data_IF_996154145177
#
_entry.id   IF_996154145177
#
_cell.length_a   1.000
_cell.length_b   1.000
_cell.length_c   1.000
_cell.angle_alpha   90.00
_cell.angle_beta   90.00
_cell.angle_gamma   90.00
#
_symmetry.space_group_name_H-M   'P 1'
#
loop_
_entity.id
_entity.type
_entity.pdbx_description
1 polymer ?
#
# COMPACT_ATOMS: atom_id res chain seq x y z
N UNK A 1 30.16 -2.76 -1.73
CA UNK A 1 31.30 -2.96 -2.15
C UNK A 1 31.67 -2.74 -3.22
N UNK A 2 30.99 -2.80 -4.04
CA UNK A 2 31.10 -2.69 -6.02
C UNK A 2 32.16 -1.42 -6.35
N UNK A 3 31.68 -0.39 -5.74
CA UNK A 3 32.74 0.87 -6.09
C UNK A 3 34.40 0.69 -5.73
N UNK A 4 34.48 0.02 -4.81
CA UNK A 4 36.34 -0.31 -4.49
C UNK A 4 36.69 -1.19 -5.11
N UNK A 5 35.90 -2.21 -5.48
CA UNK A 5 36.51 -3.63 -6.30
C UNK A 5 36.86 -2.80 -7.93
N UNK A 6 35.46 -1.86 -8.25
CA UNK A 6 35.99 -1.58 -9.48
C UNK A 6 37.17 -0.23 -9.60
N UNK A 7 37.27 0.91 -8.82
CA UNK A 7 38.49 1.29 -8.33
C UNK A 7 39.77 0.78 -8.41
N UNK A 8 39.66 -0.78 -7.76
CA UNK A 8 40.76 -1.52 -8.31
C UNK A 8 41.06 -2.17 -9.78
N UNK A 9 39.79 -2.46 -10.28
CA UNK A 9 40.28 -2.49 -11.42
C UNK A 9 40.51 -1.91 -12.34
N UNK A 10 40.08 -0.44 -12.27
CA UNK A 10 40.34 0.82 -12.99
C UNK A 10 41.77 1.63 -12.70
N UNK A 11 42.69 0.55 -12.02
CA UNK A 11 43.78 1.16 -11.11
C UNK A 11 43.48 2.64 -10.35
N UNK A 12 42.48 2.66 -10.02
CA UNK A 12 42.41 4.12 -9.33
C UNK A 12 42.44 3.87 -7.92
N UNK A 13 43.91 4.53 -7.52
CA UNK A 13 44.65 4.02 -6.08
C UNK A 13 43.51 4.96 -5.00
N UNK A 14 42.92 6.08 -5.17
CA UNK A 14 42.02 6.73 -4.27
C UNK A 14 40.72 6.95 -4.85
N UNK A 15 40.03 7.47 -3.37
CA UNK A 15 38.36 7.46 -3.85
C UNK A 15 37.94 8.67 -3.01
N UNK A 16 37.42 9.74 -3.26
CA UNK A 16 36.50 10.52 -2.73
C UNK A 16 35.47 9.68 -1.65
N UNK A 17 35.66 10.16 -0.43
CA UNK A 17 34.86 9.65 0.25
C UNK A 17 33.99 10.79 1.46
N UNK A 18 32.85 10.84 1.60
CA UNK A 18 32.54 12.14 2.83
C UNK A 18 32.07 11.09 3.83
N UNK A 19 32.69 11.10 5.05
CA UNK A 19 32.54 10.52 6.65
C UNK A 19 31.87 11.19 7.57
N UNK A 20 30.95 11.26 7.78
CA UNK A 20 30.29 12.01 9.02
C UNK A 20 30.79 11.07 10.04
N UNK A 21 30.59 12.15 11.04
CA UNK A 21 30.86 11.41 12.52
C UNK A 21 29.86 12.00 13.52
N UNK A 22 29.66 11.23 14.50
CA UNK A 22 29.04 11.67 16.10
C UNK A 22 27.42 11.81 15.64
N UNK A 23 27.13 10.96 14.33
CA UNK A 23 25.45 11.02 13.74
C UNK A 23 24.71 9.72 15.01
N UNK A 24 23.66 9.85 15.68
CA UNK A 24 22.95 8.32 15.82
C UNK A 24 22.37 7.60 14.76
N UNK A 25 21.57 6.43 15.31
CA UNK A 25 21.07 5.82 14.16
C UNK A 25 19.85 6.64 13.43
N UNK A 26 19.44 7.51 14.14
CA UNK A 26 18.27 8.36 13.60
C UNK A 26 18.69 9.40 12.07
N UNK A 27 19.41 10.04 12.55
CA UNK A 27 20.54 10.89 11.89
C UNK A 27 21.15 10.15 10.80
N UNK A 28 21.99 9.38 10.82
CA UNK A 28 22.35 7.75 9.73
C UNK A 28 21.38 8.02 9.17
N UNK A 29 20.19 7.78 9.25
CA UNK A 29 19.03 7.06 8.37
C UNK A 29 18.21 8.29 7.71
N UNK A 30 18.11 9.19 8.26
CA UNK A 30 18.00 10.62 7.52
C UNK A 30 18.95 11.20 6.43
N UNK A 31 20.17 11.19 6.43
CA UNK A 31 21.28 11.69 5.83
C UNK A 31 21.12 9.92 4.71
N UNK A 32 20.88 9.03 5.44
CA UNK A 32 21.10 7.63 4.25
C UNK A 32 20.03 7.71 3.17
N UNK A 33 18.67 8.45 3.34
CA UNK A 33 17.60 8.54 2.27
C UNK A 33 17.83 9.99 2.07
N UNK A 34 18.33 10.97 2.24
CA UNK A 34 18.34 12.41 1.37
C UNK A 34 19.45 11.94 0.65
N UNK A 35 20.71 11.14 0.66
CA UNK A 35 21.59 10.58 -0.02
C UNK A 35 21.69 9.91 -1.48
N UNK A 36 20.36 8.74 -1.70
CA UNK A 36 20.21 7.94 -2.07
C UNK A 36 18.88 8.47 -2.93
N UNK A 37 18.10 9.53 -2.39
CA UNK A 37 16.93 9.69 -3.30
C UNK A 37 17.62 10.61 -4.64
N UNK A 38 18.48 11.18 -3.87
CA UNK A 38 19.74 11.96 -5.26
C UNK A 38 20.39 11.20 -5.92
N UNK A 39 20.77 9.83 -5.57
CA UNK A 39 21.75 9.17 -6.93
C UNK A 39 21.56 7.78 -6.63
N UNK A 40 20.90 6.88 -6.48
CA UNK A 40 20.13 6.03 -6.80
C UNK A 40 18.28 5.23 -6.96
N UNK A 41 17.63 4.59 -7.57
CA UNK A 41 15.99 4.41 -7.08
C UNK A 41 16.35 3.29 -6.05
N UNK A 42 15.94 3.54 -4.42
CA UNK A 42 15.89 2.87 -3.55
C UNK A 42 14.31 2.10 -3.84
N UNK A 43 14.25 0.68 -3.18
CA UNK A 43 12.88 -0.01 -2.96
C UNK A 43 12.17 0.62 -2.18
N UNK A 44 10.72 1.20 -2.73
CA UNK A 44 10.08 1.44 -1.30
C UNK A 44 9.90 0.50 -0.17
N UNK A 45 10.21 -0.35 0.16
CA UNK A 45 10.34 -1.12 1.25
C UNK A 45 11.35 -0.82 2.09
N UNK A 46 12.94 -0.80 1.71
CA UNK A 46 14.03 0.17 1.71
C UNK A 46 13.56 1.68 2.41
N UNK A 47 13.12 2.29 1.89
CA UNK A 47 12.14 3.80 2.40
C UNK A 47 11.69 3.77 3.05
N UNK A 48 10.47 2.72 3.75
CA UNK A 48 10.00 2.78 4.13
C UNK A 48 10.54 2.33 5.69
N UNK A 49 11.89 0.90 5.60
CA UNK A 49 12.17 0.82 6.92
C UNK A 49 12.98 2.01 7.61
N UNK A 50 13.86 2.60 6.51
CA UNK A 50 14.78 3.65 6.59
C UNK A 50 13.51 4.96 7.27
N UNK A 51 12.68 5.47 6.51
CA UNK A 51 11.84 6.25 7.35
C UNK A 51 11.28 5.91 8.56
N UNK A 52 11.05 4.65 8.85
CA UNK A 52 10.57 4.20 10.36
C UNK A 52 11.86 4.47 11.23
N UNK A 53 13.39 4.22 11.31
CA UNK A 53 14.24 4.54 11.60
C UNK A 53 14.19 6.15 11.98
N UNK A 54 14.11 6.72 10.70
CA UNK A 54 14.24 8.43 10.78
C UNK A 54 12.95 9.17 12.02
N UNK A 55 12.22 7.83 11.89
CA UNK A 55 10.34 8.52 12.84
C UNK A 55 10.01 9.63 12.05
N UNK A 56 9.60 9.05 10.70
CA UNK A 56 9.33 9.64 9.70
C UNK A 56 7.93 9.44 10.12
N UNK A 57 6.62 9.97 10.62
CA UNK A 57 5.15 10.40 10.57
C UNK A 57 4.36 9.24 10.19
N UNK A 58 4.87 9.61 8.38
CA UNK A 58 3.93 8.41 7.85
C UNK A 58 4.43 7.20 8.23
N UNK A 59 5.52 6.93 7.96
CA UNK A 59 5.97 5.57 7.80
C UNK A 59 5.81 5.05 9.64
N UNK A 60 5.81 5.93 10.75
CA UNK A 60 5.07 5.23 11.62
C UNK A 60 3.74 5.49 12.05
N UNK A 61 2.92 5.87 11.44
CA UNK A 61 1.29 5.70 11.65
C UNK A 61 1.18 4.22 10.57
N UNK A 62 1.75 4.24 9.36
CA UNK A 62 1.58 3.16 8.77
C UNK A 62 1.85 1.44 9.67
N UNK A 63 2.99 1.81 10.55
CA UNK A 63 3.38 0.56 11.39
C UNK A 63 2.69 -0.03 12.68
N UNK A 64 2.12 1.51 13.39
CA UNK A 64 1.06 1.17 13.87
C UNK A 64 -0.10 0.65 13.50
N UNK A 65 -0.43 0.93 12.66
CA UNK A 65 -1.86 0.31 11.85
C UNK A 65 -1.39 -1.33 11.90
N UNK A 66 -0.31 -1.18 10.77
CA UNK A 66 -0.29 -2.67 10.83
C UNK A 66 0.17 -3.75 11.70
N UNK A 67 0.60 -3.23 12.59
CA UNK A 67 0.62 -4.20 14.26
C UNK A 67 -0.66 -4.16 14.91
N UNK A 68 -1.60 -3.34 14.71
CA UNK A 68 -3.00 -3.76 15.77
C UNK A 68 -3.18 -4.75 14.57
N UNK A 69 -3.43 -4.87 13.37
CA UNK A 69 -3.83 -6.15 12.64
C UNK A 69 -2.76 -7.48 12.73
N UNK A 70 -1.80 -7.20 13.22
CA UNK A 70 -0.75 -8.20 13.48
C UNK A 70 0.19 -8.44 12.11
N UNK A 71 -0.11 -7.48 10.84
CA UNK A 71 0.61 -7.50 9.62
C UNK A 71 1.89 -6.96 9.94
N UNK A 72 2.38 -7.50 8.80
CA UNK A 72 3.95 -6.48 8.79
C UNK A 72 4.13 -6.15 7.27
N UNK A 73 4.61 -5.35 6.78
CA UNK A 73 5.33 -4.89 5.44
C UNK A 73 6.49 -5.56 4.82
N UNK A 74 5.97 -6.00 3.48
CA UNK A 74 6.55 -7.22 2.72
C UNK A 74 7.02 -8.50 2.95
N UNK A 75 7.67 -9.31 2.34
CA UNK A 75 7.04 -10.59 2.24
C UNK A 75 6.66 -11.13 1.28
N UNK A 76 6.26 -12.64 1.87
CA UNK A 76 5.15 -13.63 0.41
C UNK A 76 4.10 -14.20 1.89
N UNK A 77 4.23 -14.04 2.90
CA UNK A 77 3.12 -14.55 4.01
C UNK A 77 1.75 -14.20 4.10
N UNK A 78 1.23 -14.96 5.00
CA UNK A 78 -0.22 -15.05 5.15
C UNK A 78 -0.92 -13.12 5.78
N UNK A 79 0.13 -13.41 6.33
CA UNK A 79 0.35 -11.61 7.48
C UNK A 79 1.28 -10.87 6.82
N UNK A 80 1.57 -11.03 5.42
CA UNK A 80 2.50 -10.03 4.88
C UNK A 80 2.16 -9.00 4.06
N UNK A 81 1.88 -7.78 3.94
CA UNK A 81 1.32 -6.88 2.85
C UNK A 81 2.27 -6.64 1.83
N UNK A 82 2.24 -7.47 1.16
CA UNK A 82 3.41 -7.02 -0.51
C UNK A 82 3.96 -5.66 -1.16
N UNK A 83 2.13 -4.61 -0.64
CA UNK A 83 2.36 -3.83 -1.50
C UNK A 83 2.59 -2.28 -0.62
N UNK A 84 3.79 -2.14 -0.49
CA UNK A 84 4.30 -1.25 0.19
C UNK A 84 3.63 0.27 -0.03
N UNK A 85 3.59 0.67 -1.17
CA UNK A 85 3.75 1.60 -2.04
C UNK A 85 1.52 1.92 -2.31
N UNK A 86 1.32 1.05 -2.13
CA UNK A 86 -0.53 1.05 -1.77
C UNK A 86 -0.73 1.66 0.04
N UNK A 87 -0.11 1.04 0.45
CA UNK A 87 -0.29 1.33 2.37
C UNK A 87 0.15 2.46 2.57
N UNK A 88 1.32 2.85 1.99
CA UNK A 88 1.99 4.63 2.09
C UNK A 88 0.56 5.42 1.48
N UNK A 89 0.25 5.48 -0.06
CA UNK A 89 -0.66 6.27 -0.27
C UNK A 89 -1.93 6.22 0.52
N UNK A 90 -2.26 5.00 0.79
CA UNK A 90 -3.56 5.17 1.38
C UNK A 90 -3.79 5.98 3.01
N UNK A 91 -2.52 6.01 3.45
CA UNK A 91 -2.20 6.62 4.83
C UNK A 91 -1.68 8.18 4.49
N UNK A 92 -1.62 8.11 3.12
CA UNK A 92 -0.39 9.60 3.11
C UNK A 92 -1.67 10.60 2.62
N UNK A 93 -2.78 9.64 1.94
CA UNK A 93 -3.99 10.16 1.11
C UNK A 93 -5.30 10.61 1.83
N UNK A 94 -5.77 9.58 2.77
CA UNK A 94 -6.52 9.35 3.21
C UNK A 94 -6.82 9.32 4.77
N UNK A 95 -5.71 9.34 5.44
CA UNK A 95 -5.54 9.16 6.92
C UNK A 95 -5.01 7.66 7.18
N UNK A 96 -4.81 7.74 8.25
CA UNK A 96 -4.72 6.42 9.11
C UNK A 96 -6.07 5.52 9.51
N UNK A 97 -6.79 6.47 10.25
CA UNK A 97 -8.07 5.65 10.18
C UNK A 97 -8.84 5.01 9.26
N UNK A 98 -8.90 5.32 7.75
CA UNK A 98 -8.83 5.38 6.30
C UNK A 98 -8.35 3.96 5.89
N UNK A 99 -7.09 3.46 6.95
CA UNK A 99 -6.01 2.44 6.28
C UNK A 99 -6.80 1.25 7.40
N UNK A 100 -6.85 1.72 8.70
CA UNK A 100 -7.27 0.80 9.72
C UNK A 100 -8.64 -0.01 9.04
N UNK A 101 -9.80 1.16 8.68
CA UNK A 101 -11.10 0.66 8.32
C UNK A 101 -10.91 -0.68 7.00
N UNK A 102 -10.09 0.13 6.54
CA UNK A 102 -9.88 -0.87 5.30
C UNK A 102 -9.33 -2.06 5.02
N UNK A 103 -8.23 -2.45 6.31
CA UNK A 103 -7.42 -3.64 6.70
C UNK A 103 -8.74 -4.36 6.98
N UNK A 104 -9.21 -3.96 7.86
CA UNK A 104 -10.12 -4.68 9.16
C UNK A 104 -11.63 -5.34 8.34
N UNK A 105 -12.10 -4.12 7.16
CA UNK A 105 -13.55 -5.22 6.76
C UNK A 105 -12.69 -6.37 5.16
N UNK A 106 -11.13 -5.81 4.58
CA UNK A 106 -10.84 -6.29 3.97
C UNK A 106 -10.69 -7.83 4.62
N UNK A 107 -10.12 -7.82 5.97
CA UNK A 107 -10.37 -9.06 6.58
C UNK A 107 -11.50 -10.09 6.82
N UNK A 108 -12.46 -9.08 7.37
CA UNK A 108 -13.61 -9.56 8.06
C UNK A 108 -14.42 -10.33 6.15
N UNK A 109 -14.22 -9.53 5.14
CA UNK A 109 -14.70 -10.28 4.07
C UNK A 109 -13.89 -10.90 3.45
N UNK A 110 -12.62 -11.58 3.64
CA UNK A 110 -11.73 -12.95 2.59
C UNK A 110 -11.32 -13.36 3.57
N UNK A 111 -10.96 -12.53 5.15
CA UNK A 111 -10.17 -13.91 5.50
C UNK A 111 -8.47 -13.14 4.84
N UNK A 112 -7.53 -13.68 5.89
CA UNK A 112 -6.43 -13.81 5.76
C UNK A 112 -5.45 -14.37 4.57
N UNK A 113 -5.21 -13.49 3.46
CA UNK A 113 -4.90 -14.61 2.38
C UNK A 113 -3.85 -13.58 1.64
N UNK A 114 -2.67 -13.73 0.99
CA UNK A 114 -1.81 -13.07 0.05
C UNK A 114 -2.68 -12.34 -0.99
N UNK A 115 -3.72 -12.29 -1.54
CA UNK A 115 -4.57 -11.72 -2.37
C UNK A 115 -5.52 -10.84 -1.58
N UNK A 116 -5.74 -10.96 -0.38
CA UNK A 116 -6.38 -10.14 0.70
C UNK A 116 -5.99 -9.27 0.47
N UNK A 117 -4.05 -8.81 0.58
CA UNK A 117 -3.61 -7.65 0.28
C UNK A 117 -2.96 -7.18 -0.63
N UNK A 118 -3.85 -7.43 -1.50
CA UNK A 118 -3.00 -7.30 -3.05
C UNK A 118 -3.67 -5.26 -3.20
N UNK A 119 -2.55 -4.83 -3.20
CA UNK A 119 -2.72 -3.10 -3.43
C UNK A 119 -3.72 -2.56 -4.29
N UNK A 120 -4.07 -3.71 -5.68
CA UNK A 120 -5.12 -2.75 -6.00
C UNK A 120 -6.41 -2.84 -5.15
N UNK A 121 -6.82 -4.04 -4.31
CA UNK A 121 -7.80 -4.14 -3.57
C UNK A 121 -8.15 -3.56 -2.30
N UNK A 122 -6.74 -3.58 -1.62
CA UNK A 122 -7.03 -2.62 -0.58
C UNK A 122 -7.35 -0.95 -0.76
N UNK A 123 -5.79 -0.82 -1.97
CA UNK A 123 -6.89 0.87 -2.64
C UNK A 123 -7.19 0.87 -3.65
N UNK A 124 -8.34 -0.15 -4.04
CA UNK A 124 -10.21 0.26 -4.22
C UNK A 124 -10.90 0.53 -3.10
N UNK A 125 -11.08 -0.18 -2.19
CA UNK A 125 -11.43 -0.42 -0.87
C UNK A 125 -11.42 1.01 -0.40
N UNK A 126 -10.19 1.42 0.30
CA UNK A 126 -9.93 2.47 0.73
C UNK A 126 -10.01 3.86 0.01
N UNK A 127 -10.48 4.16 -1.67
CA UNK A 127 -10.99 4.65 -1.95
C UNK A 127 -12.79 4.94 -2.28
N UNK A 128 -12.97 3.65 -1.90
CA UNK A 128 -14.55 4.10 -1.98
C UNK A 128 -14.55 4.16 -0.37
N UNK A 129 -13.91 3.88 0.84
CA UNK A 129 -14.00 4.22 1.83
C UNK A 129 -13.98 6.01 2.42
N UNK A 130 -13.24 6.38 1.92
CA UNK A 130 -13.02 7.91 1.30
C UNK A 130 -13.48 8.44 0.88
N UNK A 131 -14.43 8.17 0.17
CA UNK A 131 -15.00 9.43 -0.45
C UNK A 131 -17.26 8.78 -0.15
N UNK A 132 -16.98 7.44 0.10
CA UNK A 132 -18.26 7.27 1.42
C UNK A 132 -18.36 6.71 2.60
N UNK A 133 -17.50 6.73 3.14
CA UNK A 133 -17.31 6.11 4.27
C UNK A 133 -17.83 6.36 5.50
N UNK A 134 -18.56 7.45 5.71
CA UNK A 134 -19.41 8.13 6.86
C UNK A 134 -20.88 7.76 6.40
N UNK A 135 -21.13 7.03 5.62
CA UNK A 135 -22.39 6.49 5.22
C UNK A 135 -22.66 4.97 5.21
N UNK A 136 -21.11 4.26 5.64
CA UNK A 136 -20.76 3.00 5.09
C UNK A 136 -21.11 2.34 6.55
N UNK A 137 -21.59 1.36 7.14
CA UNK A 137 -21.58 0.27 7.91
C UNK A 137 -20.30 -0.78 7.03
N UNK A 138 -19.52 -1.12 7.77
CA UNK A 138 -18.42 -1.66 8.04
C UNK A 138 -18.46 -3.15 7.70
N UNK A 139 -19.42 -3.92 8.68
CA UNK A 139 -19.96 -5.09 8.65
C UNK A 139 -20.78 -5.84 7.70
N UNK A 140 -21.56 -4.41 7.24
CA UNK A 140 -22.74 -4.88 6.06
C UNK A 140 -21.82 -4.85 4.96
N UNK A 141 -20.79 -3.71 4.92
CA UNK A 141 -20.08 -3.61 3.53
C UNK A 141 -19.47 -4.93 3.40
N UNK A 142 -18.34 -5.91 4.49
CA UNK A 142 -17.60 -6.78 4.75
C UNK A 142 -18.50 -7.74 4.15
N UNK A 143 -19.79 -8.05 4.71
CA UNK A 143 -21.18 -9.18 4.22
C UNK A 143 -20.87 -9.31 2.71
N UNK A 144 -21.39 -8.13 2.57
CA UNK A 144 -21.87 -8.10 0.68
C UNK A 144 -20.19 -8.46 -0.07
N UNK A 145 -19.35 -7.99 0.57
CA UNK A 145 -18.27 -8.24 0.08
C UNK A 145 -17.88 -9.94 -0.22
N UNK A 146 -17.96 -10.04 0.52
CA UNK A 146 -18.07 -12.02 1.20
C UNK A 146 -19.04 -12.78 0.72
N UNK A 147 -19.71 -11.86 -0.04
CA UNK A 147 -21.24 -12.59 -0.57
C UNK A 147 -21.25 -12.59 -2.06
N UNK A 148 -20.32 -12.05 -2.54
CA UNK A 148 -19.40 -12.04 -3.72
C UNK A 148 -18.54 -13.19 -3.98
N UNK A 149 -17.66 -12.96 -3.22
CA UNK A 149 -16.84 -14.08 -3.03
C UNK A 149 -15.09 -13.46 -2.60
N UNK A 150 -14.33 -14.82 -2.07
CA UNK A 150 -12.81 -14.48 -1.98
C UNK A 150 -12.30 -13.58 -2.39
N UNK A 151 -10.93 -12.76 -1.94
CA UNK A 151 -9.82 -12.29 -2.36
C UNK A 151 -9.70 -12.40 -3.56
N UNK A 152 -9.18 -13.62 -4.45
CA UNK A 152 -8.96 -14.54 -5.50
C UNK A 152 -9.81 -14.28 -6.34
N UNK A 153 -11.39 -14.34 -6.04
CA UNK A 153 -12.52 -14.19 -7.53
C UNK A 153 -12.07 -12.08 -7.49
N UNK A 154 -12.22 -11.45 -6.59
CA UNK A 154 -12.54 -9.77 -6.66
C UNK A 154 -10.93 -9.64 -7.46
N UNK A 155 -10.01 -10.48 -7.22
CA UNK A 155 -8.46 -9.99 -7.76
C UNK A 155 -8.68 -10.52 -9.36
N UNK A 156 -9.46 -11.43 -9.86
CA UNK A 156 -9.54 -11.75 -10.93
C UNK A 156 -10.67 -10.88 -11.56
N UNK A 157 -11.68 -11.06 -11.22
CA UNK A 157 -12.92 -9.71 -11.82
C UNK A 157 -12.54 -8.16 -12.03
N UNK A 158 -11.28 -7.73 -10.89
CA UNK A 158 -10.67 -6.49 -10.84
C UNK A 158 -9.60 -6.63 -12.58
N UNK A 159 -8.86 -7.55 -12.52
CA UNK A 159 -8.28 -7.84 -13.74
C UNK A 159 -9.14 -7.68 -15.13
N UNK A 160 -10.29 -8.62 -14.96
CA UNK A 160 -11.15 -8.67 -16.29
C UNK A 160 -12.11 -7.34 -16.55
N UNK A 161 -12.55 -6.78 -15.47
CA UNK A 161 -12.76 -5.32 -15.63
C UNK A 161 -11.70 -4.57 -16.37
N UNK A 162 -10.50 -4.41 -15.95
CA UNK A 162 -9.55 -3.49 -16.38
C UNK A 162 -8.98 -3.80 -17.67
N UNK A 163 -9.21 -4.71 -17.96
CA UNK A 163 -8.47 -5.36 -19.43
C UNK A 163 -9.42 -5.03 -20.54
N UNK A 164 -11.14 -5.19 -20.44
CA UNK A 164 -12.02 -5.34 -20.84
C UNK A 164 -12.91 -3.75 -21.64
N UNK A 165 -12.15 -2.85 -20.22
CA UNK A 165 -12.78 -1.45 -20.08
C UNK A 165 -12.03 -0.48 -20.78
N UNK A 166 -11.22 -0.54 -21.37
CA UNK A 166 -10.48 0.65 -22.53
C UNK A 166 -9.88 1.42 -21.53
N UNK A 167 -9.73 1.55 -20.34
CA UNK A 167 -9.09 2.17 -19.49
C UNK A 167 -8.08 3.46 -19.66
N UNK A 168 -7.45 3.24 -20.65
CA UNK A 168 -6.31 4.51 -21.22
C UNK A 168 -7.03 5.79 -21.43
N UNK A 169 -6.63 7.00 -20.33
CA UNK A 169 -7.06 8.27 -20.70
C UNK A 169 -7.67 8.63 -19.94
N UNK A 170 -8.76 8.42 -19.05
CA UNK A 170 -9.53 9.38 -17.93
C UNK A 170 -9.04 9.80 -16.90
N UNK A 171 -7.34 9.31 -16.04
CA UNK A 171 -7.18 9.58 -15.01
C UNK A 171 -7.34 8.92 -13.60
N UNK A 172 -8.48 8.52 -14.25
CA UNK A 172 -9.74 6.93 -13.04
C UNK A 172 -9.58 5.83 -13.85
N UNK A 173 -8.07 5.51 -14.91
CA UNK A 173 -8.04 4.07 -15.79
C UNK A 173 -7.53 3.07 -14.60
N UNK A 174 -7.35 3.17 -13.24
CA UNK A 174 -6.60 2.25 -12.31
C UNK A 174 -7.22 0.72 -12.37
N UNK A 175 -6.43 -0.56 -12.17
CA UNK A 175 -7.03 -1.16 -11.19
C UNK A 175 -7.88 -1.03 -10.19
N UNK A 176 -7.45 -0.31 -9.18
CA UNK A 176 -7.95 0.70 -7.84
C UNK A 176 -9.38 1.13 -8.33
N UNK A 177 -9.37 1.73 -9.33
CA UNK A 177 -10.67 2.04 -9.51
C UNK A 177 -11.55 1.43 -10.01
N UNK A 178 -11.18 0.46 -10.99
CA UNK A 178 -11.94 -0.84 -11.40
C UNK A 178 -12.75 -1.24 -9.76
N UNK A 179 -11.62 -2.07 -9.15
CA UNK A 179 -12.10 -2.32 -7.56
C UNK A 179 -12.73 -1.50 -6.83
N UNK A 180 -12.61 0.02 -6.72
CA UNK A 180 -13.53 0.28 -6.60
C UNK A 180 -15.12 0.74 -6.54
N UNK A 181 -15.11 0.25 -8.17
CA UNK A 181 -16.67 0.59 -9.04
C UNK A 181 -17.36 -1.24 -8.09
N UNK A 182 -16.31 -2.49 -8.12
CA UNK A 182 -16.47 -3.29 -7.49
C UNK A 182 -17.16 -3.40 -6.67
N UNK A 183 -16.98 -2.65 -5.19
CA UNK A 183 -17.17 -2.11 -4.51
C UNK A 183 -18.15 -1.49 -4.13
N UNK A 184 -18.37 -0.55 -4.41
CA UNK A 184 -19.65 0.16 -4.64
C UNK A 184 -21.13 -0.68 -5.43
N UNK A 185 -20.46 -1.27 -6.44
CA UNK A 185 -21.38 -2.28 -6.79
C UNK A 185 -22.26 -3.67 -6.04
N UNK A 186 -21.58 -4.14 -4.93
CA UNK A 186 -21.51 -4.73 -4.00
C UNK A 186 -22.39 -4.31 -2.95
N UNK A 187 -21.99 -2.79 -2.69
CA UNK A 187 -22.44 -2.37 -1.32
C UNK A 187 -24.35 -1.92 -2.07
N UNK A 188 -24.54 -1.64 -3.20
CA UNK A 188 -25.69 -0.80 -3.83
C UNK A 188 -26.40 -1.92 -4.27
N UNK A 189 -25.78 -3.94 -4.36
CA UNK A 189 -26.86 -4.60 -4.39
C UNK A 189 -28.01 -4.43 -3.53
N UNK A 190 -29.17 -5.38 -4.00
CA UNK A 190 -30.09 -5.12 -3.13
C UNK A 190 -31.05 -3.42 -2.54
N UNK A 191 -30.56 -2.51 -2.55
CA UNK A 191 -30.85 -1.26 -3.09
C UNK A 191 -32.07 -0.63 -3.81
N UNK A 192 -32.78 0.37 -3.01
CA UNK A 192 -33.53 0.92 -4.08
C UNK A 192 -32.77 2.10 -4.82
N UNK A 193 -33.23 2.83 -6.05
CA UNK A 193 -32.32 3.44 -6.78
C UNK A 193 -32.27 5.03 -6.35
N UNK A 194 -33.22 5.09 -5.27
CA UNK A 194 -33.17 6.53 -4.29
C UNK A 194 -31.78 6.43 -2.99
N UNK A 195 -31.27 5.14 -2.78
CA UNK A 195 -30.63 4.61 -1.34
C UNK A 195 -29.34 4.34 -2.16
N UNK A 196 -29.16 4.33 -3.13
CA UNK A 196 -28.20 4.12 -3.82
C UNK A 196 -26.80 5.20 -4.01
N UNK A 197 -25.47 4.73 -3.74
CA UNK A 197 -24.08 5.61 -3.67
C UNK A 197 -23.47 5.81 -5.32
#
# INVERSE_FOLDING_TARGET
>A
MHRCHACKLAGVTSIKAEIHHGLDQQQEAVLFLIKNRESAKVSTLDEYKVGLTAGDALCVAVDATLQKHALKLGGSSTNSVGAVSAVLRITGRYGEDVLDRTLSIAEKAWGRSKESWDGMLIGGLALFLSRHGDDIDDDVLAQKMQKEGLAGYWRAKVLTVSSNGGYNNSGTGSRESACYQLVRDAWNKGRKAGNRI
#
